data_IF_655606508132
#
_entry.id   IF_655606508132
#
_cell.length_a   1.000
_cell.length_b   1.000
_cell.length_c   1.000
_cell.angle_alpha   90.00
_cell.angle_beta   90.00
_cell.angle_gamma   90.00
#
_symmetry.space_group_name_H-M   'P 1'
#
loop_
_entity.id
_entity.type
_entity.pdbx_description
1 polymer ?
#
# COMPACT_ATOMS: atom_id res chain seq x y z
N UNK A 1 -7.60 -20.95 -6.22
CA UNK A 1 -6.54 -19.87 -5.74
C UNK A 1 -5.41 -20.60 -5.38
N UNK A 2 -5.87 -21.54 -4.31
CA UNK A 2 -4.41 -22.17 -3.61
C UNK A 2 -2.97 -22.78 -5.23
N UNK A 3 -3.76 -23.34 -5.45
CA UNK A 3 -2.68 -23.75 -6.61
C UNK A 3 -1.96 -22.37 -7.33
N UNK A 4 -2.22 -21.25 -7.85
CA UNK A 4 -1.75 -20.50 -8.17
C UNK A 4 -1.08 -19.60 -7.53
N UNK A 5 -1.10 -19.75 -6.13
CA UNK A 5 -0.43 -18.86 -4.91
C UNK A 5 0.56 -19.52 -4.27
N UNK A 6 0.63 -21.14 -4.54
CA UNK A 6 1.59 -22.08 -3.99
C UNK A 6 3.16 -21.53 -4.40
N UNK A 7 4.00 -21.63 -3.53
CA UNK A 7 5.59 -21.59 -4.29
C UNK A 7 6.22 -22.57 -5.29
N UNK A 8 6.82 -22.51 -6.05
CA UNK A 8 7.17 -23.41 -6.71
C UNK A 8 7.53 -24.80 -6.37
N UNK A 9 8.40 -24.71 -5.21
CA UNK A 9 9.17 -25.66 -3.54
C UNK A 9 7.91 -26.62 -3.60
N UNK A 10 6.25 -26.25 -3.32
CA UNK A 10 5.41 -26.60 -2.99
C UNK A 10 4.54 -27.29 -4.38
N UNK A 11 4.56 -26.83 -5.52
CA UNK A 11 3.93 -26.98 -6.57
C UNK A 11 4.88 -28.10 -6.54
N UNK A 12 5.91 -28.53 -7.00
CA UNK A 12 6.86 -29.34 -6.89
C UNK A 12 6.50 -31.05 -6.01
N UNK A 13 5.89 -30.78 -4.90
CA UNK A 13 5.61 -32.09 -4.49
C UNK A 13 4.38 -32.70 -4.72
N UNK A 14 3.53 -31.99 -5.91
CA UNK A 14 2.43 -32.74 -6.14
C UNK A 14 2.91 -33.57 -7.36
N UNK A 15 2.82 -34.96 -7.16
CA UNK A 15 2.98 -36.35 -8.24
C UNK A 15 2.45 -35.48 -9.71
N UNK A 16 3.50 -35.75 -10.66
CA UNK A 16 3.39 -35.60 -12.06
C UNK A 16 3.81 -33.98 -12.23
N UNK A 17 4.03 -33.17 -11.35
CA UNK A 17 3.92 -31.83 -11.60
C UNK A 17 5.75 -31.64 -11.52
N UNK A 18 6.44 -31.62 -12.97
CA UNK A 18 7.80 -31.65 -12.50
C UNK A 18 8.31 -29.92 -12.85
N UNK A 19 9.45 -29.37 -12.88
CA UNK A 19 10.01 -28.46 -12.35
C UNK A 19 9.90 -26.92 -13.22
N UNK A 20 10.05 -27.50 -14.46
CA UNK A 20 9.02 -26.31 -15.81
C UNK A 20 7.61 -26.30 -15.46
N UNK A 21 6.38 -27.42 -15.14
CA UNK A 21 4.83 -26.99 -14.99
C UNK A 21 4.83 -25.98 -13.55
N UNK A 22 5.67 -26.16 -12.59
CA UNK A 22 5.63 -25.83 -11.20
C UNK A 22 6.20 -24.03 -11.65
N UNK A 23 7.17 -24.26 -12.45
CA UNK A 23 7.80 -22.43 -12.77
C UNK A 23 6.41 -21.80 -14.25
N UNK A 24 5.97 -22.86 -14.87
CA UNK A 24 4.87 -22.01 -15.56
C UNK A 24 3.52 -21.94 -14.77
N UNK A 25 3.55 -22.51 -13.87
CA UNK A 25 2.24 -22.22 -13.28
C UNK A 25 2.21 -20.82 -12.13
N UNK A 26 3.49 -21.01 -11.62
CA UNK A 26 4.03 -19.63 -11.21
C UNK A 26 3.72 -18.60 -11.73
N UNK A 27 4.64 -18.18 -13.20
CA UNK A 27 4.48 -17.41 -14.15
C UNK A 27 3.50 -16.81 -14.48
N UNK A 28 1.94 -17.95 -14.70
CA UNK A 28 0.77 -17.87 -14.94
C UNK A 28 0.36 -16.63 -14.08
N UNK A 29 0.55 -16.95 -12.64
CA UNK A 29 -0.44 -16.32 -11.26
C UNK A 29 0.32 -14.82 -11.59
N UNK A 30 1.57 -14.54 -11.90
CA UNK A 30 2.60 -12.98 -11.64
C UNK A 30 1.82 -12.76 -13.26
N UNK A 31 2.15 -13.02 -14.59
CA UNK A 31 1.61 -12.71 -15.38
C UNK A 31 0.04 -11.80 -15.66
N UNK A 32 -0.62 -12.93 -15.01
CA UNK A 32 -2.05 -12.83 -15.24
C UNK A 32 -2.55 -11.24 -14.03
N UNK A 33 -1.87 -11.42 -12.79
CA UNK A 33 -1.57 -10.26 -12.04
C UNK A 33 -1.34 -8.66 -12.68
N UNK A 34 -0.06 -8.97 -13.52
CA UNK A 34 0.56 -8.21 -14.05
C UNK A 34 -0.37 -7.30 -14.99
N UNK A 35 -1.41 -8.47 -16.18
CA UNK A 35 -2.07 -7.89 -17.00
C UNK A 35 -3.11 -6.93 -16.13
N UNK A 36 -3.82 -7.89 -15.26
CA UNK A 36 -4.80 -7.10 -14.64
C UNK A 36 -4.34 -5.65 -14.07
N UNK A 37 -3.15 -5.59 -13.60
CA UNK A 37 -2.89 -4.00 -13.29
C UNK A 37 -2.71 -3.24 -14.10
N UNK A 38 -2.26 -3.66 -15.27
CA UNK A 38 -1.79 -2.90 -16.81
C UNK A 38 -3.17 -2.40 -17.42
N UNK A 39 -4.19 -3.63 -17.43
CA UNK A 39 -5.26 -3.06 -18.17
C UNK A 39 -6.09 -1.97 -17.37
N UNK A 40 -6.25 -1.61 -15.88
CA UNK A 40 -6.98 -1.04 -14.69
C UNK A 40 -6.58 0.32 -14.74
N UNK A 41 -5.11 0.60 -14.82
CA UNK A 41 -4.34 1.64 -13.33
C UNK A 41 -4.60 3.15 -14.68
N UNK A 42 -4.72 2.45 -16.09
CA UNK A 42 -4.47 4.23 -16.83
C UNK A 42 -5.86 4.63 -16.59
N UNK A 43 -5.90 6.31 -15.42
CA UNK A 43 -6.73 7.15 -15.60
C UNK A 43 -8.04 6.83 -14.35
N UNK A 44 -7.52 5.73 -13.69
CA UNK A 44 -8.55 5.02 -13.01
C UNK A 44 -8.52 6.12 -11.63
N UNK A 45 -9.91 6.01 -11.35
CA UNK A 45 -10.18 7.41 -10.02
C UNK A 45 -9.72 6.51 -8.71
N UNK A 46 -9.17 7.06 -7.64
CA UNK A 46 -9.21 7.10 -6.32
C UNK A 46 -9.53 8.39 -5.81
N UNK A 47 -10.72 8.76 -5.82
CA UNK A 47 -10.80 10.20 -4.93
C UNK A 47 -11.30 10.19 -3.54
N UNK A 48 -11.48 8.47 -2.90
CA UNK A 48 -12.19 8.36 -1.59
C UNK A 48 -11.14 7.02 -0.76
N UNK A 49 -11.32 6.94 0.62
CA UNK A 49 -10.90 5.83 1.49
C UNK A 49 -11.19 4.67 0.96
N UNK A 50 -12.19 4.28 0.53
CA UNK A 50 -12.81 2.70 0.03
C UNK A 50 -12.22 2.22 -1.18
N UNK A 51 -12.03 3.60 -1.99
CA UNK A 51 -10.98 3.14 -3.38
C UNK A 51 -9.96 2.63 -3.29
N UNK A 52 -8.89 3.87 -2.27
CA UNK A 52 -7.68 3.48 -2.21
C UNK A 52 -7.40 2.12 -1.24
N UNK A 53 -8.02 1.92 -0.28
CA UNK A 53 -7.92 0.51 0.33
C UNK A 53 -8.71 -0.53 -0.19
N UNK A 54 -9.17 -0.71 -1.47
CA UNK A 54 -9.73 -1.65 -2.30
C UNK A 54 -8.57 -1.49 -3.53
N UNK A 55 -7.44 -0.54 -3.79
CA UNK A 55 -6.50 -0.84 -4.56
C UNK A 55 -5.54 -1.32 -4.28
N UNK A 56 -5.13 -0.79 -3.11
CA UNK A 56 -3.89 -1.16 -2.03
C UNK A 56 -4.07 -2.60 -1.71
N UNK A 57 -5.53 -3.31 -1.17
CA UNK A 57 -6.00 -4.61 -1.36
C UNK A 57 -5.19 -5.54 -2.30
N UNK A 58 -6.08 -4.65 -3.76
CA UNK A 58 -5.22 -5.47 -4.95
C UNK A 58 -3.86 -5.61 -5.13
N UNK A 59 -3.07 -5.07 -4.84
CA UNK A 59 -1.92 -4.75 -5.32
C UNK A 59 -1.53 -5.50 -4.00
N UNK A 60 -1.22 -5.48 -2.88
CA UNK A 60 -0.91 -6.06 -2.07
C UNK A 60 -1.29 -7.17 -1.59
N UNK A 61 -2.19 -8.23 -1.91
CA UNK A 61 -2.66 -9.67 -1.00
C UNK A 61 -2.28 -10.56 -1.83
N UNK A 62 -2.15 -11.48 -1.22
CA UNK A 62 -1.42 -12.73 -1.63
C UNK A 62 0.16 -12.76 -1.70
N UNK A 63 0.98 -11.64 -1.85
CA UNK A 63 2.42 -11.18 -1.41
C UNK A 63 2.80 -11.77 0.19
N UNK A 64 3.84 -12.53 -0.05
CA UNK A 64 4.67 -13.31 1.01
C UNK A 64 5.41 -12.76 1.65
N UNK A 65 6.29 -11.54 1.12
CA UNK A 65 7.24 -10.82 1.92
C UNK A 65 6.82 -9.18 1.84
N UNK A 66 7.28 -8.32 2.64
CA UNK A 66 6.79 -7.08 2.74
C UNK A 66 6.94 -6.25 1.52
N UNK A 67 6.43 -5.12 0.97
CA UNK A 67 6.16 -4.62 -0.41
C UNK A 67 5.89 -3.71 0.29
N UNK A 68 6.43 -2.10 -0.35
CA UNK A 68 6.22 -0.85 0.12
C UNK A 68 6.10 -0.03 -1.35
N UNK A 69 4.33 0.41 -1.79
CA UNK A 69 4.67 0.95 -2.76
C UNK A 69 4.32 2.36 -2.29
N UNK A 70 4.16 3.52 -3.40
CA UNK A 70 3.96 5.13 -3.98
C UNK A 70 2.66 4.65 -4.69
N UNK A 71 1.64 4.68 -4.75
CA UNK A 71 0.22 5.11 -5.41
C UNK A 71 0.48 6.47 -5.96
N UNK A 72 1.07 6.76 -7.22
CA UNK A 72 1.11 8.46 -7.51
C UNK A 72 -0.12 8.47 -8.12
N UNK A 73 -1.16 9.64 -7.72
CA UNK A 73 -1.97 10.48 -8.40
C UNK A 73 -2.29 12.07 -8.63
N UNK A 74 -2.69 12.13 -10.22
CA UNK A 74 -2.80 13.84 -9.98
C UNK A 74 -3.28 14.26 -10.09
N UNK A 75 -3.64 15.73 -9.83
CA UNK A 75 -4.69 16.81 -9.35
C UNK A 75 -6.08 16.03 -9.83
N UNK A 76 -6.46 15.12 -10.08
CA UNK A 76 -8.06 14.90 -10.48
C UNK A 76 -8.18 13.51 -9.78
N UNK A 77 -7.06 13.27 -9.24
CA UNK A 77 -6.99 11.76 -8.43
C UNK A 77 -7.21 10.69 -8.71
N UNK A 78 -6.54 11.08 -10.37
CA UNK A 78 -6.55 10.08 -10.87
C UNK A 78 -5.50 9.16 -11.03
N UNK A 79 -4.99 7.72 -11.07
CA UNK A 79 -3.79 6.83 -10.70
C UNK A 79 -3.22 7.12 -12.38
N UNK A 80 -1.71 7.71 -11.21
CA UNK A 80 -0.50 8.03 -12.62
C UNK A 80 0.02 6.57 -12.79
N UNK A 81 0.63 6.07 -11.71
CA UNK A 81 1.52 4.57 -11.54
C UNK A 81 1.34 4.45 -10.14
N UNK A 82 1.59 2.83 -9.98
CA UNK A 82 2.33 1.94 -8.80
C UNK A 82 3.51 2.35 -9.00
N UNK A 83 4.65 2.56 -7.71
CA UNK A 83 5.46 2.10 -8.00
C UNK A 83 5.87 1.85 -6.63
N UNK A 84 7.10 0.48 -7.26
CA UNK A 84 7.40 -0.50 -5.78
C UNK A 84 8.67 0.34 -5.55
N UNK A 85 8.60 0.72 -3.96
CA UNK A 85 9.70 1.72 -3.41
C UNK A 85 10.87 0.36 -3.22
N UNK A 86 10.21 -0.34 -2.03
CA UNK A 86 11.00 -1.52 -1.63
C UNK A 86 9.96 -3.09 -1.70
N UNK A 87 11.42 -4.19 -1.43
CA UNK A 87 10.60 -5.30 -1.38
C UNK A 87 11.79 -6.31 -0.31
N UNK A 88 10.96 -6.90 0.76
CA UNK A 88 11.56 -7.14 1.65
C UNK A 88 11.00 -6.67 3.61
N UNK A 89 12.25 -7.31 4.28
CA UNK A 89 12.55 -6.37 5.12
C UNK A 89 12.84 -5.17 5.54
N UNK A 90 11.76 -4.62 6.56
CA UNK A 90 11.79 -3.01 6.43
C UNK A 90 13.57 -2.61 7.17
N UNK A 91 14.19 -3.35 7.86
CA UNK A 91 15.26 -2.83 8.03
C UNK A 91 16.18 -1.66 6.77
N UNK A 92 15.92 -1.46 5.89
CA UNK A 92 16.38 -0.51 4.70
C UNK A 92 15.51 0.68 5.26
N UNK A 93 15.23 1.45 5.82
CA UNK A 93 14.57 2.19 6.56
C UNK A 93 15.21 3.46 6.03
N UNK A 94 16.08 3.55 5.81
CA UNK A 94 17.10 4.56 5.10
C UNK A 94 16.67 5.36 3.85
N UNK A 95 16.41 4.29 3.16
CA UNK A 95 16.21 4.91 1.58
C UNK A 95 14.68 5.05 1.08
N UNK A 96 13.74 4.85 2.20
CA UNK A 96 12.94 5.12 1.45
C UNK A 96 12.07 6.33 1.17
N UNK A 97 12.60 7.37 2.00
CA UNK A 97 12.44 8.94 1.52
C UNK A 97 13.37 9.43 0.00
N UNK A 98 14.51 8.73 0.15
CA UNK A 98 15.10 9.61 -1.29
C UNK A 98 14.31 8.30 -2.42
N UNK A 99 14.14 7.22 -2.24
CA UNK A 99 12.98 6.90 -3.64
C UNK A 99 11.68 7.04 -3.69
N UNK A 100 11.00 7.13 -2.49
CA UNK A 100 9.67 7.81 -2.92
C UNK A 100 9.90 9.43 -3.18
N UNK A 101 10.76 10.12 -3.07
CA UNK A 101 10.97 11.44 -3.87
C UNK A 101 11.22 11.10 -5.30
N UNK A 102 12.20 10.47 -5.73
CA UNK A 102 12.38 10.34 -7.18
C UNK A 102 10.90 9.39 -7.63
N UNK A 103 10.39 8.47 -6.79
CA UNK A 103 8.97 8.24 -7.70
C UNK A 103 7.89 9.69 -7.79
N UNK A 104 7.78 10.17 -6.44
CA UNK A 104 6.55 11.03 -7.36
C UNK A 104 7.26 12.35 -8.54
N UNK A 105 8.69 12.72 -8.39
CA UNK A 105 8.89 13.68 -8.69
C UNK A 105 8.91 13.14 -10.50
N UNK A 106 9.21 11.62 -10.68
CA UNK A 106 9.33 10.79 -12.15
C UNK A 106 8.19 10.97 -12.42
N UNK A 107 7.35 10.64 -11.70
CA UNK A 107 5.36 10.74 -12.42
C UNK A 107 4.92 12.14 -12.45
N UNK A 108 5.38 12.75 -11.81
CA UNK A 108 4.77 14.47 -11.69
C UNK A 108 3.32 14.32 -10.54
N UNK A 109 3.85 13.63 -9.56
CA UNK A 109 2.40 13.24 -8.88
C UNK A 109 1.76 14.34 -7.87
N UNK A 110 1.08 14.87 -8.21
CA UNK A 110 0.37 15.55 -7.36
C UNK A 110 -0.25 15.71 -5.85
N UNK A 111 -0.64 14.13 -5.79
CA UNK A 111 -0.73 13.57 -4.61
C UNK A 111 -0.14 11.97 -4.68
N UNK A 112 0.28 11.46 -3.51
CA UNK A 112 0.52 9.84 -3.18
C UNK A 112 -0.33 9.31 -2.00
N UNK A 113 -0.89 8.20 -2.34
CA UNK A 113 -1.49 7.14 -1.29
C UNK A 113 0.45 6.00 -1.27
N UNK A 114 0.58 6.33 0.36
CA UNK A 114 1.44 5.25 0.69
C UNK A 114 0.60 3.71 0.74
N UNK A 115 1.70 2.59 0.45
CA UNK A 115 0.84 1.25 0.68
C UNK A 115 1.56 0.13 0.94
N UNK A 116 1.50 -0.53 2.25
CA UNK A 116 2.46 -1.96 2.29
C UNK A 116 1.57 -2.80 3.12
N UNK A 117 2.11 -4.21 3.03
CA UNK A 117 1.84 -5.35 3.33
C UNK A 117 2.41 -5.97 4.80
N UNK A 118 1.44 -6.12 5.95
CA UNK A 118 2.06 -7.05 6.73
C UNK A 118 1.70 -8.54 6.36
N UNK A 119 2.61 -9.43 5.79
CA UNK A 119 2.20 -10.50 5.87
C UNK A 119 2.34 -11.67 7.14
N UNK A 120 0.70 -12.18 7.06
CA UNK A 120 0.49 -13.08 8.09
C UNK A 120 0.09 -12.07 9.51
N UNK A 121 0.41 -11.10 9.35
CA UNK A 121 0.05 -10.33 10.49
C UNK A 121 -1.39 -9.53 10.47
N UNK A 122 -1.08 -8.36 11.46
CA UNK A 122 -2.73 -7.53 11.53
C UNK A 122 -2.23 -6.29 10.50
N UNK A 123 -3.21 -5.50 9.94
CA UNK A 123 -3.43 -4.39 9.48
C UNK A 123 -2.94 -3.30 10.10
N UNK A 124 -2.99 -3.40 11.40
CA UNK A 124 -2.40 -2.48 12.90
C UNK A 124 -0.84 -1.70 12.50
N UNK A 125 -1.02 -0.50 12.27
CA UNK A 125 0.39 0.17 11.87
C UNK A 125 1.64 -0.02 13.17
N UNK A 126 2.61 -0.41 12.67
CA UNK A 126 3.64 -0.30 14.10
C UNK A 126 3.69 0.67 14.66
N UNK A 127 4.88 1.69 15.67
CA UNK A 127 5.61 2.15 16.21
C UNK A 127 6.50 3.02 14.44
N UNK A 128 6.96 1.55 14.08
CA UNK A 128 8.01 2.56 12.63
C UNK A 128 7.18 2.73 11.70
N UNK A 129 6.26 2.02 11.31
CA UNK A 129 5.19 2.79 10.16
C UNK A 129 4.77 3.79 10.41
N UNK A 130 4.25 4.18 12.12
CA UNK A 130 3.74 5.81 11.92
C UNK A 130 5.05 6.40 11.94
N UNK A 131 6.65 6.07 12.37
CA UNK A 131 7.63 6.83 12.46
C UNK A 131 7.93 7.04 10.63
N UNK A 132 7.70 6.10 10.35
CA UNK A 132 8.34 6.38 8.68
C UNK A 132 7.03 7.00 7.67
N UNK A 133 5.61 7.06 8.27
CA UNK A 133 4.92 7.76 8.17
C UNK A 133 5.05 9.20 7.91
N UNK A 134 5.54 9.70 9.28
CA UNK A 134 6.07 10.74 9.64
C UNK A 134 6.72 11.64 8.86
N UNK A 135 7.99 10.90 8.42
CA UNK A 135 9.24 11.33 7.90
C UNK A 135 8.66 11.57 6.11
N UNK A 136 8.28 10.45 5.74
CA UNK A 136 8.07 11.06 4.40
C UNK A 136 6.69 11.88 4.40
N UNK A 137 5.52 12.07 5.41
CA UNK A 137 4.98 13.19 4.92
C UNK A 137 5.93 14.67 5.13
N UNK A 138 6.77 14.99 6.14
CA UNK A 138 7.33 16.21 5.91
C UNK A 138 8.47 16.18 4.66
N UNK A 139 8.92 15.15 3.87
CA UNK A 139 9.33 15.23 2.69
C UNK A 139 8.77 15.50 1.34
N UNK A 140 7.20 14.76 1.55
CA UNK A 140 6.31 15.13 0.02
C UNK A 140 5.62 16.52 0.55
N UNK A 141 5.46 16.87 1.74
CA UNK A 141 5.36 18.47 2.08
C UNK A 141 5.89 19.22 1.60
N UNK A 142 7.37 19.59 1.46
CA UNK A 142 8.65 19.87 0.97
C UNK A 142 8.58 19.56 -0.68
N UNK A 143 8.19 18.72 -1.30
CA UNK A 143 8.30 18.96 -2.65
C UNK A 143 7.17 19.46 -3.07
N UNK A 144 5.60 19.52 -2.42
CA UNK A 144 4.84 20.34 -2.59
C UNK A 144 3.82 18.99 -3.37
N UNK A 145 3.68 17.75 -2.57
CA UNK A 145 3.15 16.14 -2.91
C UNK A 145 2.54 16.57 -1.83
N UNK A 146 1.14 16.33 -2.04
CA UNK A 146 0.49 15.73 -0.81
C UNK A 146 -0.13 14.29 -0.63
N UNK A 147 0.80 13.89 1.00
CA UNK A 147 0.35 12.71 1.02
C UNK A 147 -1.69 12.25 1.61
N UNK A 148 -1.91 11.66 0.56
CA UNK A 148 -2.93 11.37 0.73
C UNK A 148 -3.90 10.18 1.50
N UNK A 149 -3.01 9.41 1.61
CA UNK A 149 -3.32 8.45 3.04
C UNK A 149 -1.47 7.61 3.36
N UNK A 150 -1.71 7.01 4.21
CA UNK A 150 -1.05 5.39 4.39
C UNK A 150 -1.73 4.44 4.76
N UNK A 151 -1.63 3.00 3.47
CA UNK A 151 -2.65 2.48 3.79
C UNK A 151 -1.69 1.20 4.04
N UNK A 152 -2.46 0.34 5.13
CA UNK A 152 -1.35 -1.22 5.85
C UNK A 152 -2.49 -2.30 5.04
N UNK A 153 -2.02 -3.41 4.60
CA UNK A 153 -2.91 -4.48 3.81
C UNK A 153 -2.76 -5.68 4.79
N UNK A 154 -3.00 -6.85 4.96
CA UNK A 154 -3.19 -8.48 5.84
C UNK A 154 -3.80 -8.98 5.19
N UNK A 155 -3.70 -9.68 4.32
CA UNK A 155 -4.52 -10.70 3.79
C UNK A 155 -5.31 -9.82 2.51
N UNK A 156 -6.34 -10.12 2.89
CA UNK A 156 -7.91 -9.12 2.38
C UNK A 156 -8.15 -7.81 3.05
N UNK A 157 -7.75 -7.72 4.23
CA UNK A 157 -8.08 -6.41 5.18
C UNK A 157 -6.97 -5.67 5.09
N UNK A 158 -7.54 -4.16 5.19
CA UNK A 158 -6.70 -2.69 4.94
C UNK A 158 -6.94 -1.98 6.05
N UNK A 159 -5.82 -1.20 6.23
CA UNK A 159 -6.52 0.21 7.39
C UNK A 159 -5.78 1.42 6.84
N UNK A 160 -6.17 1.97 7.11
CA UNK A 160 -6.24 3.85 6.21
C UNK A 160 -5.77 4.14 7.78
N UNK A 161 -4.73 4.91 8.06
CA UNK A 161 -4.08 6.01 8.63
C UNK A 161 -4.82 7.21 8.96
N UNK A 162 -5.07 7.44 7.94
CA UNK A 162 -6.01 8.88 7.61
C UNK A 162 -7.34 8.49 8.41
N UNK A 163 -7.62 7.63 8.21
CA UNK A 163 -9.12 6.87 8.69
C UNK A 163 -9.23 6.53 10.05
N UNK A 164 -7.79 6.55 10.58
CA UNK A 164 -7.75 6.00 11.72
C UNK A 164 -7.72 7.84 12.99
N UNK A 165 -7.43 8.42 12.00
CA UNK A 165 -6.94 10.00 12.60
C UNK A 165 -5.51 10.02 12.43
N UNK A 166 -4.67 9.16 11.98
CA UNK A 166 -3.06 9.67 12.51
C UNK A 166 -2.77 10.46 11.19
N UNK A 167 -3.58 10.80 10.12
CA UNK A 167 -2.79 11.22 9.33
C UNK A 167 -4.15 12.15 9.05
N UNK A 168 -3.37 13.63 9.43
CA UNK A 168 -4.32 14.65 8.87
C UNK A 168 -4.05 15.77 8.05
N UNK A 169 -4.85 16.55 7.50
CA UNK A 169 -4.33 17.44 5.84
C UNK A 169 -5.08 18.46 6.83
N UNK A 170 -4.56 19.95 6.88
CA UNK A 170 -4.59 20.95 7.22
C UNK A 170 -4.61 21.90 5.93
N UNK A 171 -4.92 23.38 5.44
CA UNK A 171 -4.60 24.39 4.39
C UNK A 171 -4.12 25.19 5.56
N UNK A 172 -3.14 25.43 4.58
CA UNK A 172 -2.35 26.76 5.52
C UNK A 172 -1.90 27.50 4.11
N UNK A 173 -2.16 28.64 4.28
CA UNK A 173 -1.33 29.65 3.04
C UNK A 173 -1.37 28.98 1.83
N UNK A 174 -2.55 28.77 1.01
CA UNK A 174 -2.26 27.77 0.02
C UNK A 174 -1.81 26.44 -0.18
N UNK A 175 -1.25 26.32 0.48
CA UNK A 175 -0.75 24.88 1.31
C UNK A 175 -1.21 23.61 1.99
N UNK A 176 -1.73 22.34 1.38
CA UNK A 176 -1.56 21.14 1.77
C UNK A 176 -1.09 20.70 2.69
N UNK A 177 -0.92 20.93 3.78
CA UNK A 177 0.20 20.41 4.37
C UNK A 177 -0.52 18.69 5.49
N UNK A 178 0.26 17.61 5.54
CA UNK A 178 -0.24 16.37 6.06
C UNK A 178 0.66 16.73 7.32
N UNK A 179 -0.07 16.07 8.68
CA UNK A 179 0.21 16.33 9.56
C UNK A 179 -0.02 14.71 10.57
N UNK A 180 0.87 13.90 10.93
CA UNK A 180 0.59 12.78 11.64
C UNK A 180 0.64 12.65 12.99
N UNK A 181 0.19 11.82 13.54
CA UNK A 181 -0.50 11.90 15.23
C UNK A 181 0.65 11.52 16.02
N UNK A 182 1.64 12.06 16.55
CA UNK A 182 2.92 11.45 17.66
C UNK A 182 2.00 9.77 18.24
N UNK A 183 2.84 9.16 18.91
CA UNK A 183 2.59 7.43 19.31
C UNK A 183 1.17 7.40 20.04
N UNK A 184 0.56 8.15 20.14
CA UNK A 184 -0.65 7.65 21.01
C UNK A 184 -1.96 7.41 20.14
N UNK A 185 -1.63 6.80 19.01
CA UNK A 185 -2.86 6.49 18.03
C UNK A 185 -3.56 5.13 18.25
N UNK A 186 -3.17 4.23 19.02
CA UNK A 186 -3.52 2.76 19.79
C UNK A 186 -5.24 2.95 20.15
N UNK A 187 -5.17 4.20 21.14
CA UNK A 187 -6.81 4.39 21.10
C UNK A 187 -7.84 4.98 19.69
N UNK A 188 -7.23 5.33 18.54
CA UNK A 188 -8.31 5.81 17.21
C UNK A 188 -7.60 4.85 16.73
N UNK A 189 -6.76 3.90 16.56
CA UNK A 189 -6.85 2.57 15.56
C UNK A 189 -7.88 1.52 16.22
N UNK A 190 -7.66 1.58 17.74
CA UNK A 190 -8.72 0.32 18.12
C UNK A 190 -10.60 1.02 17.98
N UNK A 191 -10.91 2.25 17.66
CA UNK A 191 -11.57 2.72 17.91
C UNK A 191 -12.27 2.10 16.33
N UNK A 192 -11.09 2.77 15.26
CA UNK A 192 -11.61 2.28 14.07
C UNK A 192 -12.05 0.55 13.53
N UNK A 193 -10.89 -0.27 14.28
CA UNK A 193 -11.20 -1.88 14.10
C UNK A 193 -12.14 -1.59 14.79
N UNK A 194 -13.02 -1.39 15.59
CA UNK A 194 -14.62 -1.58 16.13
C UNK A 194 -15.09 -0.89 15.03
N UNK A 195 -14.98 -0.24 14.53
CA UNK A 195 -16.11 0.49 13.59
C UNK A 195 -15.85 -0.89 12.77
N UNK A 196 -14.69 -1.05 11.88
CA UNK A 196 -14.82 -2.06 11.01
C UNK A 196 -15.50 -3.33 10.94
N UNK A 197 -15.19 -4.23 12.43
CA UNK A 197 -16.05 -5.19 12.90
C UNK A 197 -17.59 -5.24 12.80
N UNK A 198 -17.96 -3.89 13.08
CA UNK A 198 -19.62 -3.79 12.96
C UNK A 198 -20.03 -3.78 12.14
N UNK A 199 -19.43 -2.80 10.54
CA UNK A 199 -19.96 -3.05 9.34
C UNK A 199 -19.70 -4.61 9.07
N UNK A 200 -18.80 -5.26 9.31
CA UNK A 200 -18.86 -6.40 9.05
C UNK A 200 -19.73 -7.81 9.44
N UNK A 201 -20.77 -7.15 10.32
CA UNK A 201 -21.35 -7.86 10.97
C UNK A 201 -22.80 -7.99 10.40
N UNK A 202 -23.72 -6.51 9.53
CA UNK A 202 -24.44 -5.88 9.20
C UNK A 202 -24.56 -6.20 7.86
#
# INVERSE_FOLDING_TARGET
>A
HAVLEAPVEELMKVEGVGQYAALLLSLFSHAARRLEMSRENTGKLICNRGMAEKHAVRLLQGLRTEHFYAVCLDGRMQLIADELISRGSIDEVQAYPRVVAEAVLRHNAHSVVLCHNHPGGSPVPSHQDVEVTRQLAALLSSLGVAMADHIIVSGREALSMAGCGLITRERREDRLLTRVANSDGETLIRAELMKKRKEKQT
#
